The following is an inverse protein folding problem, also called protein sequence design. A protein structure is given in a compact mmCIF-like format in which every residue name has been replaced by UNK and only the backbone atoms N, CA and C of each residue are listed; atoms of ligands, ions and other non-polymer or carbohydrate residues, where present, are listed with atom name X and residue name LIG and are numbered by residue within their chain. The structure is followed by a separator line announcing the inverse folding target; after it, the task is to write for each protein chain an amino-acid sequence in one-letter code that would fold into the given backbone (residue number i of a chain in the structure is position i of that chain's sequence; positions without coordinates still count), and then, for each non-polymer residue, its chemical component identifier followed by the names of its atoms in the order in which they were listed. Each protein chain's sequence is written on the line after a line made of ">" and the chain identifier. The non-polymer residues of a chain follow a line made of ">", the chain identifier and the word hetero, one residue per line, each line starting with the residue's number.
data_IF_403831214703
#
_entry.id   IF_403831214703
#
_cell.length_a   1.000
_cell.length_b   1.000
_cell.length_c   1.000
_cell.angle_alpha   90.00
_cell.angle_beta   90.00
_cell.angle_gamma   90.00
#
_symmetry.space_group_name_H-M   'P 1'
#
loop_
_entity.id
_entity.type
_entity.pdbx_description
1 polymer ?
#
# COMPACT_ATOMS: atom_id res chain seq x y z
N UNK A 1 -18.93 50.44 11.30
CA UNK A 1 -20.28 51.21 11.87
C UNK A 1 -19.37 52.85 12.35
N UNK A 2 -20.52 53.56 11.69
CA UNK A 2 -20.00 54.76 11.74
C UNK A 2 -20.93 55.73 12.58
N UNK A 3 -20.42 55.98 13.76
CA UNK A 3 -21.05 56.56 14.66
C UNK A 3 -20.38 58.10 14.86
N UNK A 4 -21.05 58.94 13.81
CA UNK A 4 -20.84 60.58 13.85
C UNK A 4 -21.79 60.81 14.93
N UNK A 5 -21.23 61.50 16.19
CA UNK A 5 -22.08 62.08 17.14
C UNK A 5 -21.95 63.83 16.93
N UNK A 6 -22.55 64.35 16.22
CA UNK A 6 -22.39 65.62 16.22
C UNK A 6 -22.43 66.77 17.62
N UNK A 7 -22.10 68.13 17.48
CA UNK A 7 -21.75 68.96 18.19
C UNK A 7 -22.68 69.33 19.12
N UNK A 8 -22.67 69.59 20.33
CA UNK A 8 -23.44 70.33 20.86
C UNK A 8 -23.20 71.19 21.72
N UNK A 9 -22.72 72.62 21.71
CA UNK A 9 -22.35 72.98 22.80
C UNK A 9 -23.09 73.76 23.82
N UNK A 10 -23.73 73.24 24.93
CA UNK A 10 -24.87 72.81 25.52
C UNK A 10 -24.41 72.74 27.19
N UNK A 11 -23.31 73.11 27.71
CA UNK A 11 -23.38 72.78 29.12
C UNK A 11 -22.92 74.10 30.07
N UNK A 12 -23.35 74.86 29.38
CA UNK A 12 -23.00 76.94 30.17
C UNK A 12 -24.87 76.52 30.75
N UNK A 13 -25.57 76.61 29.32
CA UNK A 13 -26.99 76.93 30.14
C UNK A 13 -28.16 76.74 31.20
N UNK A 14 -27.65 75.16 31.35
CA UNK A 14 -28.80 74.14 32.28
C UNK A 14 -28.59 74.51 33.40
N UNK A 15 -26.97 75.10 34.23
CA UNK A 15 -27.15 75.06 35.41
C UNK A 15 -27.33 76.36 36.04
N UNK A 16 -28.05 77.30 35.36
CA UNK A 16 -29.03 78.79 35.79
C UNK A 16 -29.74 78.60 35.79
N UNK A 17 -30.57 78.01 34.74
CA UNK A 17 -32.33 77.51 34.63
C UNK A 17 -32.70 76.65 36.50
N UNK A 18 -31.61 75.98 36.97
CA UNK A 18 -32.30 75.51 38.05
C UNK A 18 -32.34 76.07 39.03
N UNK A 19 -32.06 77.27 39.52
CA UNK A 19 -32.22 78.30 40.75
C UNK A 19 -33.36 79.22 40.56
N UNK A 20 -34.17 78.90 39.53
CA UNK A 20 -35.48 79.98 39.22
C UNK A 20 -36.49 79.32 39.41
N UNK A 21 -36.34 78.38 40.17
CA UNK A 21 -38.28 77.95 40.30
C UNK A 21 -39.15 78.43 42.03
N UNK A 22 -39.28 78.98 42.37
CA UNK A 22 -40.70 78.91 43.45
C UNK A 22 -40.30 79.29 44.23
N UNK A 23 -40.91 80.28 44.96
CA UNK A 23 -40.74 80.86 46.08
C UNK A 23 -42.43 80.20 46.62
N UNK A 24 -42.81 79.82 47.72
CA UNK A 24 -44.07 79.73 48.40
C UNK A 24 -44.59 78.32 48.80
N UNK A 25 -44.16 77.58 49.43
CA UNK A 25 -45.01 76.22 50.77
C UNK A 25 -44.32 76.21 51.60
N UNK A 26 -45.56 76.86 52.65
CA UNK A 26 -45.06 76.86 54.05
C UNK A 26 -45.42 75.49 54.75
N UNK A 27 -44.48 75.45 55.64
CA UNK A 27 -44.54 74.23 56.75
C UNK A 27 -43.21 73.66 57.51
N UNK A 28 -43.26 74.17 58.51
CA UNK A 28 -42.16 73.83 59.64
C UNK A 28 -40.25 74.29 59.43
N UNK A 29 -40.55 75.42 59.82
CA UNK A 29 -39.01 75.92 60.37
C UNK A 29 -38.97 75.51 61.55
N UNK A 30 -38.02 74.24 61.27
CA UNK A 30 -36.61 74.04 62.09
C UNK A 30 -35.77 73.71 61.04
N UNK A 31 -35.32 74.31 60.28
CA UNK A 31 -34.34 74.72 59.70
C UNK A 31 -33.51 74.77 60.54
N UNK A 32 -32.04 74.19 60.92
CA UNK A 32 -31.12 74.68 61.71
C UNK A 32 -30.53 75.91 60.77
N UNK A 33 -30.82 76.81 60.25
CA UNK A 33 -29.89 77.98 59.62
C UNK A 33 -28.68 77.62 59.86
N UNK A 34 -27.39 76.98 59.69
CA UNK A 34 -26.14 77.09 59.72
C UNK A 34 -25.72 78.36 59.19
N UNK A 35 -26.04 79.43 60.18
CA UNK A 35 -25.31 80.67 60.05
C UNK A 35 -23.35 80.64 59.81
N UNK A 36 -23.19 80.32 58.43
CA UNK A 36 -21.91 80.35 58.11
C UNK A 36 -21.11 81.69 58.52
N UNK A 37 -20.00 82.16 58.97
CA UNK A 37 -19.38 83.08 58.67
C UNK A 37 -18.74 83.26 57.45
N UNK A 38 -18.49 84.49 56.82
CA UNK A 38 -17.87 84.64 55.73
C UNK A 38 -16.12 84.29 55.84
N UNK A 39 -16.01 84.14 57.04
CA UNK A 39 -14.33 83.60 57.07
C UNK A 39 -14.34 82.57 56.91
N UNK A 40 -15.21 81.96 57.39
CA UNK A 40 -15.37 79.64 56.89
C UNK A 40 -16.32 79.87 56.00
N UNK A 41 -16.49 80.39 55.00
CA UNK A 41 -17.04 80.16 53.93
C UNK A 41 -15.43 80.41 52.74
N UNK A 42 -15.15 81.96 53.28
CA UNK A 42 -13.35 82.02 52.30
C UNK A 42 -12.39 81.07 52.66
N UNK A 43 -12.03 80.25 53.62
CA UNK A 43 -11.64 79.47 54.13
C UNK A 43 -11.94 78.24 53.69
N UNK A 44 -12.80 77.41 53.36
CA UNK A 44 -13.39 76.77 52.68
C UNK A 44 -12.93 76.88 51.00
N UNK A 45 -13.13 77.85 50.65
CA UNK A 45 -13.17 78.13 49.02
C UNK A 45 -11.53 77.84 49.12
N UNK A 46 -10.55 78.60 49.61
CA UNK A 46 -9.28 78.55 49.69
C UNK A 46 -8.49 77.21 49.01
N UNK A 47 -9.04 76.42 50.42
CA UNK A 47 -9.23 74.63 50.92
C UNK A 47 -9.69 74.35 48.88
N UNK A 48 -10.59 74.59 49.06
CA UNK A 48 -10.90 73.77 47.81
C UNK A 48 -10.19 74.32 46.17
N UNK A 49 -10.04 75.72 46.26
CA UNK A 49 -8.64 75.83 45.19
C UNK A 49 -7.89 75.62 45.01
N UNK A 50 -6.74 75.23 46.13
CA UNK A 50 -5.57 74.27 46.21
C UNK A 50 -5.85 72.84 45.67
N UNK A 51 -6.84 72.02 46.60
CA UNK A 51 -6.83 70.88 45.72
C UNK A 51 -7.38 70.95 43.80
N UNK A 52 -8.07 72.05 43.79
CA UNK A 52 -8.48 71.55 42.36
C UNK A 52 -6.90 72.32 41.32
N UNK A 53 -6.56 73.20 42.15
CA UNK A 53 -5.03 73.38 41.52
C UNK A 53 -4.50 71.78 41.38
N UNK A 54 -3.98 71.38 42.30
CA UNK A 54 -3.60 69.57 42.84
C UNK A 54 -4.07 68.94 41.38
N UNK A 55 -5.24 68.76 41.36
CA UNK A 55 -6.19 67.75 40.82
C UNK A 55 -5.31 68.37 39.48
N UNK A 56 -5.43 69.51 39.02
CA UNK A 56 -5.39 69.93 37.56
C UNK A 56 -3.68 69.46 37.01
N UNK A 57 -2.99 69.67 38.02
CA UNK A 57 -1.57 68.94 38.26
C UNK A 57 -1.85 67.49 37.92
N UNK A 58 -1.85 66.83 38.67
CA UNK A 58 -2.21 65.34 38.85
C UNK A 58 -2.75 64.85 36.93
N UNK A 59 -3.84 65.79 36.33
CA UNK A 59 -3.89 65.31 35.32
C UNK A 59 -3.14 65.43 34.01
N UNK A 60 -2.39 66.53 34.15
CA UNK A 60 -1.53 67.11 33.38
C UNK A 60 -0.42 65.74 33.30
N UNK A 61 0.25 65.57 34.14
CA UNK A 61 0.61 64.20 34.58
C UNK A 61 0.12 63.11 33.82
N UNK A 62 -0.90 62.44 34.31
CA UNK A 62 -2.04 61.67 33.71
C UNK A 62 -1.54 61.08 32.10
N UNK A 63 -1.68 62.44 31.17
CA UNK A 63 -2.16 63.36 30.00
C UNK A 63 -0.52 62.61 29.25
N UNK A 64 0.57 63.15 30.04
CA UNK A 64 1.61 62.60 29.12
C UNK A 64 1.84 61.09 29.52
N UNK A 65 1.79 60.79 30.54
CA UNK A 65 1.59 59.48 31.06
C UNK A 65 1.08 58.06 29.78
N UNK A 66 -0.58 58.71 29.59
CA UNK A 66 -1.20 57.89 28.57
C UNK A 66 -0.78 58.70 26.73
N UNK A 67 0.42 58.81 26.90
CA UNK A 67 0.46 59.57 25.81
C UNK A 67 1.76 58.60 25.20
N UNK A 68 2.89 58.64 26.61
CA UNK A 68 4.08 57.81 26.45
C UNK A 68 3.47 56.06 26.40
N UNK A 69 2.76 55.35 27.27
CA UNK A 69 1.79 54.06 27.22
C UNK A 69 1.84 53.86 25.80
N UNK A 70 1.04 54.96 25.05
CA UNK A 70 0.08 54.58 23.99
C UNK A 70 1.75 54.57 22.91
N UNK A 71 2.57 55.29 22.79
CA UNK A 71 4.00 54.99 21.88
C UNK A 71 4.20 53.50 22.12
N UNK A 72 4.78 53.06 23.81
CA UNK A 72 5.19 51.72 23.76
C UNK A 72 4.11 50.61 23.58
N UNK A 73 2.80 50.92 23.95
CA UNK A 73 1.83 50.09 22.94
C UNK A 73 2.02 49.51 21.71
N UNK A 74 2.47 50.56 20.83
CA UNK A 74 2.78 50.71 19.44
C UNK A 74 3.99 50.19 18.92
N UNK A 75 5.01 50.28 19.62
CA UNK A 75 6.39 49.84 19.63
C UNK A 75 5.95 48.50 19.69
N UNK A 76 5.58 47.66 20.88
CA UNK A 76 5.15 46.50 21.21
C UNK A 76 4.54 46.15 20.28
N UNK A 77 3.39 46.09 19.82
CA UNK A 77 2.55 45.70 18.81
C UNK A 77 3.68 45.26 17.44
N UNK A 78 4.37 46.44 17.04
CA UNK A 78 5.22 46.44 15.97
C UNK A 78 6.51 45.09 15.78
N UNK A 79 7.02 45.01 17.35
CA UNK A 79 7.43 43.67 17.20
C UNK A 79 6.82 42.56 17.60
N UNK A 80 5.73 42.40 18.15
CA UNK A 80 5.06 40.93 18.06
C UNK A 80 4.27 41.16 16.66
N UNK A 81 4.61 42.10 15.82
CA UNK A 81 4.43 41.66 14.16
C UNK A 81 5.26 40.94 13.29
N UNK A 82 6.49 41.25 13.73
CA UNK A 82 7.66 40.81 13.65
C UNK A 82 7.68 39.35 14.24
N UNK A 83 7.72 38.83 15.24
CA UNK A 83 8.11 37.73 15.65
C UNK A 83 6.81 37.19 15.48
N UNK A 84 5.47 37.22 14.78
CA UNK A 84 4.59 36.13 14.33
C UNK A 84 4.96 35.82 13.15
N UNK A 85 5.74 36.65 11.99
CA UNK A 85 6.10 36.62 10.69
C UNK A 85 7.42 35.77 10.85
N UNK A 86 8.12 35.50 11.98
CA UNK A 86 9.13 34.49 12.43
C UNK A 86 8.66 33.32 12.50
N UNK A 87 8.03 33.43 13.16
CA UNK A 87 7.22 32.15 14.14
C UNK A 87 6.08 31.35 12.67
N UNK A 88 5.80 32.18 11.67
CA UNK A 88 5.19 31.60 10.15
C UNK A 88 6.27 30.73 9.30
N UNK A 89 7.18 31.62 9.31
CA UNK A 89 8.51 31.42 8.17
C UNK A 89 9.04 30.25 8.92
N UNK A 90 8.80 30.03 10.45
CA UNK A 90 9.62 28.66 11.10
C UNK A 90 8.89 27.51 10.71
N UNK A 91 7.38 27.54 11.09
CA UNK A 91 6.25 27.02 10.71
C UNK A 91 6.45 26.10 9.41
N UNK A 92 6.73 26.97 8.70
CA UNK A 92 6.95 26.61 7.35
C UNK A 92 8.29 25.55 7.05
N UNK A 93 9.17 26.05 7.34
CA UNK A 93 10.50 25.20 7.28
C UNK A 93 10.30 23.91 8.05
N UNK A 94 9.94 23.96 8.91
CA UNK A 94 9.77 22.40 9.75
C UNK A 94 8.40 21.65 9.17
N UNK A 95 7.54 22.58 8.75
CA UNK A 95 6.87 21.75 7.64
C UNK A 95 7.55 20.97 6.01
N UNK A 96 8.04 21.72 5.60
CA UNK A 96 9.49 21.02 4.97
C UNK A 96 10.05 20.18 5.01
N UNK A 97 10.93 20.22 6.31
CA UNK A 97 11.89 19.28 7.21
C UNK A 97 10.89 18.31 7.47
N UNK A 98 9.84 18.22 7.62
CA UNK A 98 8.65 16.82 7.95
C UNK A 98 8.72 16.37 6.70
N UNK A 99 8.25 16.58 5.79
CA UNK A 99 8.17 16.11 4.68
C UNK A 99 9.29 15.19 4.22
N UNK A 100 10.90 15.66 3.74
CA UNK A 100 12.09 15.03 3.78
C UNK A 100 12.30 14.31 4.55
N UNK A 101 12.21 14.45 6.09
CA UNK A 101 12.23 12.96 6.45
C UNK A 101 11.27 11.68 6.34
N UNK A 102 9.85 12.21 6.18
CA UNK A 102 9.42 11.41 5.22
C UNK A 102 9.55 10.52 4.46
N UNK A 103 10.41 11.32 2.73
CA UNK A 103 10.89 10.18 2.23
C UNK A 103 12.27 9.81 2.22
N UNK A 104 12.57 9.98 3.28
CA UNK A 104 14.15 9.34 3.91
C UNK A 104 13.31 8.19 4.27
N UNK A 105 12.50 8.02 5.43
CA UNK A 105 11.83 7.09 5.83
C UNK A 105 11.61 5.91 5.17
N UNK A 106 10.45 6.17 3.70
CA UNK A 106 10.35 5.62 2.90
C UNK A 106 11.82 4.74 1.86
N UNK A 107 12.82 5.84 1.57
CA UNK A 107 13.54 5.01 0.71
C UNK A 107 14.38 4.26 1.83
N UNK A 108 14.67 5.03 3.07
CA UNK A 108 15.05 3.56 3.60
C UNK A 108 14.77 2.55 4.04
N UNK A 109 13.68 2.60 4.39
CA UNK A 109 12.32 1.19 4.11
C UNK A 109 12.46 0.48 3.33
N UNK A 110 12.62 0.99 2.00
CA UNK A 110 12.65 0.54 0.45
C UNK A 110 14.36 -0.26 0.41
N UNK A 111 15.22 0.75 1.20
CA UNK A 111 16.58 -0.21 0.76
C UNK A 111 16.87 -1.10 1.90
N UNK A 112 16.34 -1.37 2.74
CA UNK A 112 16.18 -2.72 3.60
C UNK A 112 15.55 -3.82 2.79
N UNK A 113 14.73 -3.50 2.50
CA UNK A 113 13.91 -4.66 1.33
C UNK A 113 14.08 -4.80 0.65
N UNK A 114 15.03 -4.23 -0.26
CA UNK A 114 16.27 -4.82 -1.34
C UNK A 114 16.98 -5.41 -0.68
N UNK A 115 17.68 -5.08 0.11
CA UNK A 115 18.97 -5.84 0.90
C UNK A 115 18.49 -7.13 1.36
N UNK A 116 17.34 -7.33 1.87
CA UNK A 116 16.69 -8.66 2.17
C UNK A 116 16.26 -9.73 0.91
N UNK A 117 15.68 -9.07 0.15
CA UNK A 117 15.82 -9.79 -1.51
C UNK A 117 16.93 -10.51 -1.93
N UNK A 118 17.84 -9.30 -1.92
CA UNK A 118 19.23 -9.71 -2.39
C UNK A 118 20.03 -10.84 -1.37
N UNK A 119 19.75 -10.83 -0.06
CA UNK A 119 20.22 -12.15 0.60
C UNK A 119 19.47 -13.39 0.05
N UNK A 120 18.35 -13.28 0.05
CA UNK A 120 17.49 -14.54 -0.33
C UNK A 120 17.57 -15.25 -1.97
N UNK A 121 18.11 -14.31 -2.35
CA UNK A 121 18.48 -14.52 -4.27
C UNK A 121 19.19 -15.14 -4.23
N UNK A 122 21.14 -14.24 -2.66
CA UNK A 122 22.28 -15.20 -3.51
C UNK A 122 22.50 -16.32 -2.35
N UNK A 123 21.48 -16.72 -1.82
CA UNK A 123 20.66 -18.26 -1.01
C UNK A 123 20.78 -18.89 -2.74
N UNK A 124 20.00 -18.59 -3.02
CA UNK A 124 18.75 -19.34 -4.29
C UNK A 124 20.32 -19.62 -5.29
N UNK A 125 20.99 -18.36 -5.78
CA UNK A 125 22.00 -19.00 -6.38
C UNK A 125 23.17 -19.59 -6.08
N UNK A 126 23.40 -19.76 -4.75
CA UNK A 126 24.53 -21.01 -4.13
C UNK A 126 23.86 -22.16 -4.17
N UNK A 127 22.56 -22.70 -3.77
CA UNK A 127 21.68 -23.89 -4.31
C UNK A 127 21.77 -24.49 -5.58
N UNK A 128 21.03 -22.94 -6.64
CA UNK A 128 21.26 -23.96 -7.95
C UNK A 128 22.93 -24.02 -8.31
N UNK A 129 23.55 -23.28 -7.95
CA UNK A 129 24.89 -23.55 -8.52
C UNK A 129 25.55 -25.24 -8.26
N UNK A 130 24.73 -25.59 -6.74
CA UNK A 130 25.12 -26.93 -6.06
C UNK A 130 24.32 -27.47 -7.46
N UNK A 131 23.25 -27.89 -7.08
CA UNK A 131 22.37 -28.30 -8.03
C UNK A 131 23.12 -28.69 -9.11
N UNK A 132 23.19 -27.28 -10.43
CA UNK A 132 23.90 -27.50 -11.36
C UNK A 132 25.08 -28.40 -11.94
N UNK A 133 25.78 -28.01 -10.67
CA UNK A 133 27.31 -28.85 -10.21
C UNK A 133 27.02 -30.84 -10.70
N UNK A 134 25.91 -31.16 -9.77
CA UNK A 134 25.41 -32.41 -9.77
C UNK A 134 25.14 -33.31 -11.08
N UNK A 135 24.09 -31.75 -11.52
CA UNK A 135 23.82 -32.02 -12.89
C UNK A 135 24.64 -32.78 -13.90
N UNK A 136 25.60 -31.66 -14.08
CA UNK A 136 26.59 -31.53 -15.16
C UNK A 136 27.26 -33.02 -15.35
N UNK A 137 27.75 -33.16 -13.67
CA UNK A 137 28.56 -34.15 -13.39
C UNK A 137 27.93 -35.68 -13.74
N UNK A 138 27.01 -35.29 -13.66
CA UNK A 138 25.33 -36.75 -13.87
C UNK A 138 25.49 -36.52 -15.60
N UNK A 139 25.03 -35.56 -16.48
CA UNK A 139 25.62 -35.87 -17.41
C UNK A 139 26.81 -36.07 -18.06
N UNK A 140 27.98 -35.96 -17.71
CA UNK A 140 28.96 -35.90 -18.73
C UNK A 140 29.68 -37.79 -18.18
N UNK A 141 29.03 -37.97 -17.39
CA UNK A 141 28.75 -39.41 -16.83
C UNK A 141 27.97 -40.54 -17.85
N UNK A 142 27.04 -39.75 -18.10
CA UNK A 142 25.89 -40.54 -19.19
C UNK A 142 26.37 -40.22 -20.50
N UNK A 143 27.27 -38.84 -20.76
CA UNK A 143 27.95 -39.10 -22.18
C UNK A 143 29.02 -39.44 -22.15
N UNK A 144 29.96 -40.02 -21.50
CA UNK A 144 31.25 -41.12 -21.50
C UNK A 144 30.07 -42.29 -21.97
N UNK A 145 28.97 -42.72 -20.68
CA UNK A 145 28.52 -44.18 -20.63
C UNK A 145 27.59 -44.33 -22.85
N UNK A 146 27.15 -43.28 -23.01
CA UNK A 146 26.63 -43.01 -24.40
C UNK A 146 27.67 -42.90 -25.61
N UNK A 147 28.88 -42.82 -24.91
CA UNK A 147 29.92 -42.93 -26.39
C UNK A 147 30.80 -44.27 -26.26
N UNK A 148 30.55 -44.59 -25.01
CA UNK A 148 31.02 -46.07 -25.38
C UNK A 148 30.04 -47.37 -25.93
N UNK A 149 28.71 -47.11 -25.66
CA UNK A 149 27.85 -47.10 -26.37
C UNK A 149 27.71 -47.20 -27.42
N UNK A 150 27.78 -46.02 -28.13
CA UNK A 150 28.28 -45.83 -29.70
C UNK A 150 29.14 -46.92 -30.35
N UNK A 151 29.58 -47.56 -29.42
CA UNK A 151 30.55 -48.90 -30.34
C UNK A 151 29.80 -49.85 -31.32
N UNK A 152 30.12 -49.17 -32.42
CA UNK A 152 29.23 -49.78 -33.96
C UNK A 152 29.32 -51.12 -34.22
N UNK A 153 28.55 -51.68 -33.31
CA UNK A 153 27.76 -53.33 -33.60
C UNK A 153 26.63 -53.61 -34.27
N UNK A 154 26.08 -52.75 -34.43
CA UNK A 154 24.75 -52.87 -35.28
C UNK A 154 24.50 -51.13 -36.09
N UNK A 155 26.07 -51.11 -37.17
CA UNK A 155 25.78 -50.33 -38.48
C UNK A 155 24.90 -51.35 -39.23
N UNK A 156 24.19 -51.75 -39.39
CA UNK A 156 22.92 -52.49 -40.09
C UNK A 156 21.84 -51.81 -39.92
N UNK A 157 22.22 -50.61 -41.58
CA UNK A 157 21.45 -49.85 -41.83
C UNK A 157 22.31 -49.48 -43.53
N UNK A 158 20.93 -49.19 -44.51
CA UNK A 158 20.99 -48.96 -46.13
C UNK A 158 21.85 -48.35 -46.40
N UNK A 159 23.17 -48.60 -46.60
CA UNK A 159 24.58 -48.11 -46.75
C UNK A 159 25.97 -48.50 -46.59
N UNK A 160 25.96 -49.02 -45.57
CA UNK A 160 27.46 -49.43 -44.80
C UNK A 160 27.49 -51.12 -45.11
N UNK A 161 28.63 -51.21 -45.53
CA UNK A 161 29.60 -52.15 -45.60
C UNK A 161 30.12 -53.02 -44.79
N UNK A 162 29.36 -54.40 -44.30
CA UNK A 162 29.67 -55.44 -43.40
C UNK A 162 31.15 -55.63 -43.22
N UNK A 163 31.70 -55.12 -42.56
CA UNK A 163 33.24 -55.20 -42.45
C UNK A 163 33.54 -56.70 -42.03
N UNK A 164 34.07 -57.14 -43.07
CA UNK A 164 34.09 -59.19 -42.89
C UNK A 164 34.83 -60.32 -41.69
N UNK A 165 35.65 -58.96 -40.64
CA UNK A 165 36.33 -59.64 -39.91
C UNK A 165 35.93 -59.08 -38.67
N UNK A 166 34.87 -58.44 -38.21
CA UNK A 166 34.24 -58.40 -37.11
C UNK A 166 34.04 -59.40 -35.99
N UNK A 167 34.38 -60.09 -34.98
CA UNK A 167 33.97 -61.53 -34.31
C UNK A 167 32.59 -60.50 -33.87
N UNK A 168 31.66 -61.00 -33.98
CA UNK A 168 30.54 -61.25 -33.17
C UNK A 168 30.67 -61.72 -31.77
N UNK A 169 30.44 -60.93 -31.04
CA UNK A 169 30.46 -61.41 -29.55
C UNK A 169 29.14 -62.09 -29.52
N UNK A 170 28.62 -63.57 -28.82
CA UNK A 170 27.23 -63.52 -28.84
C UNK A 170 26.93 -62.73 -27.21
N UNK A 171 26.10 -61.68 -27.24
CA UNK A 171 25.58 -60.75 -26.24
C UNK A 171 24.88 -61.77 -25.05
N UNK A 172 25.78 -62.41 -24.12
CA UNK A 172 25.74 -62.50 -22.95
C UNK A 172 24.55 -62.42 -22.37
N UNK A 173 23.88 -61.30 -22.29
CA UNK A 173 22.95 -60.71 -21.26
C UNK A 173 21.67 -60.85 -21.54
N UNK A 174 21.21 -61.90 -23.03
CA UNK A 174 19.55 -61.82 -23.65
C UNK A 174 19.98 -63.12 -24.34
N UNK A 175 19.15 -63.81 -23.43
CA UNK A 175 18.92 -65.44 -24.00
C UNK A 175 18.00 -64.81 -25.40
N UNK A 176 18.55 -65.51 -25.93
CA UNK A 176 18.07 -66.13 -27.75
C UNK A 176 16.32 -66.31 -27.53
N UNK A 177 15.18 -65.58 -26.95
CA UNK A 177 14.13 -66.20 -27.44
C UNK A 177 14.00 -66.35 -29.13
N UNK A 178 13.89 -67.64 -29.21
CA UNK A 178 13.33 -68.09 -30.58
C UNK A 178 12.15 -67.34 -30.66
N UNK A 179 11.41 -66.64 -31.94
CA UNK A 179 10.20 -65.49 -32.19
C UNK A 179 10.10 -66.78 -32.49
N UNK A 180 8.58 -67.13 -31.67
CA UNK A 180 7.77 -67.86 -31.87
C UNK A 180 6.33 -67.28 -32.64
N UNK A 181 6.85 -66.68 -33.59
CA UNK A 181 5.62 -65.71 -34.31
C UNK A 181 4.69 -66.55 -35.15
N UNK A 182 3.28 -66.35 -34.13
CA UNK A 182 2.18 -67.18 -35.08
C UNK A 182 1.18 -66.39 -35.70
N UNK A 183 0.78 -66.74 -36.67
CA UNK A 183 -0.09 -66.11 -37.91
C UNK A 183 -1.01 -65.68 -37.84
N UNK A 184 -1.60 -64.54 -37.15
CA UNK A 184 -2.55 -63.36 -36.82
C UNK A 184 -3.35 -63.85 -37.36
N UNK A 185 -4.09 -65.04 -38.48
CA UNK A 185 -5.38 -65.43 -39.08
C UNK A 185 -5.72 -66.47 -38.89
N UNK A 186 -4.77 -68.00 -38.94
CA UNK A 186 -4.75 -69.12 -38.30
C UNK A 186 -4.48 -69.17 -36.61
N UNK A 187 -3.59 -68.65 -35.90
CA UNK A 187 -3.25 -68.85 -34.87
C UNK A 187 -1.81 -69.96 -35.15
N UNK A 188 -1.60 -70.53 -35.97
CA UNK A 188 -0.48 -71.50 -36.10
C UNK A 188 0.77 -70.86 -35.83
N UNK A 189 1.92 -71.50 -35.68
CA UNK A 189 3.10 -70.72 -35.72
C UNK A 189 3.92 -71.18 -36.64
N UNK A 190 4.85 -70.14 -37.49
CA UNK A 190 5.31 -70.67 -38.55
C UNK A 190 5.42 -69.73 -39.42
N UNK A 191 4.51 -68.69 -39.88
CA UNK A 191 4.11 -68.22 -40.91
C UNK A 191 3.59 -67.33 -40.19
N UNK A 192 3.28 -66.18 -42.00
CA UNK A 192 2.86 -64.45 -41.28
C UNK A 192 1.47 -65.06 -41.74
N UNK A 193 0.57 -63.95 -41.36
CA UNK A 193 -1.05 -63.76 -42.04
C UNK A 193 -0.47 -64.10 -43.62
N UNK A 194 0.28 -63.08 -44.30
CA UNK A 194 0.08 -63.19 -46.07
C UNK A 194 0.67 -64.40 -46.69
N UNK A 195 0.96 -65.18 -46.23
CA UNK A 195 1.14 -66.72 -46.45
C UNK A 195 0.49 -67.50 -45.66
N UNK A 196 -0.56 -67.02 -45.10
CA UNK A 196 -1.63 -68.25 -44.16
C UNK A 196 -2.57 -68.76 -45.64
N UNK A 197 -2.58 -70.13 -46.00
CA UNK A 197 -2.65 -71.01 -46.60
C UNK A 197 -4.69 -70.56 -46.44
N UNK A 198 -5.61 -70.63 -45.29
CA UNK A 198 -6.53 -70.18 -44.89
C UNK A 198 -6.31 -68.89 -45.16
N UNK A 199 -6.32 -68.04 -45.44
CA UNK A 199 -6.43 -66.63 -46.20
C UNK A 199 -6.47 -66.48 -47.54
N UNK A 200 -6.00 -67.43 -48.22
CA UNK A 200 -5.56 -67.60 -49.56
C UNK A 200 -6.17 -68.10 -50.31
N UNK A 201 -6.48 -69.40 -49.29
CA UNK A 201 -7.56 -70.16 -49.90
C UNK A 201 -9.28 -69.77 -50.11
N UNK A 202 -10.20 -69.70 -51.00
CA UNK A 202 -11.48 -69.21 -51.18
C UNK A 202 -12.35 -70.32 -50.29
N UNK A 203 -11.99 -71.48 -50.44
CA UNK A 203 -12.66 -72.78 -50.44
C UNK A 203 -12.47 -73.14 -48.31
N UNK A 204 -11.78 -72.67 -47.84
CA UNK A 204 -12.20 -73.20 -46.62
C UNK A 204 -12.80 -71.93 -45.64
N UNK A 205 -14.07 -71.82 -45.71
CA UNK A 205 -14.74 -71.46 -45.45
C UNK A 205 -14.30 -69.91 -44.02
N UNK A 206 -14.12 -69.35 -43.96
CA UNK A 206 -14.63 -67.51 -43.11
C UNK A 206 -15.04 -68.24 -41.81
N UNK A 207 -14.06 -68.94 -40.75
CA UNK A 207 -14.75 -68.58 -39.27
C UNK A 207 -15.43 -67.14 -39.06
N UNK A 208 -16.53 -67.19 -38.99
CA UNK A 208 -17.27 -65.75 -38.26
C UNK A 208 -16.97 -66.01 -36.85
N UNK A 209 -15.93 -65.09 -36.68
CA UNK A 209 -15.80 -64.73 -35.37
C UNK A 209 -17.15 -63.96 -34.53
N UNK A 210 -17.21 -64.19 -33.71
CA UNK A 210 -18.37 -63.82 -32.64
C UNK A 210 -17.53 -63.27 -31.10
N UNK A 211 -17.39 -61.30 -30.98
CA UNK A 211 -17.20 -60.96 -29.62
C UNK A 211 -18.01 -61.88 -28.56
N UNK A 212 -17.23 -62.71 -27.65
CA UNK A 212 -18.09 -62.86 -26.34
C UNK A 212 -16.66 -62.79 -24.63
N UNK A 213 -17.46 -62.82 -23.55
CA UNK A 213 -16.78 -61.88 -22.34
C UNK A 213 -15.31 -63.39 -22.33
N UNK A 214 -14.76 -62.82 -21.77
CA UNK A 214 -13.72 -63.69 -21.37
C UNK A 214 -14.22 -64.60 -20.02
N UNK A 215 -14.44 -66.59 -20.93
CA UNK A 215 -14.79 -67.09 -19.62
C UNK A 215 -15.62 -67.87 -19.98
N UNK A 216 -16.78 -67.66 -21.04
CA UNK A 216 -17.56 -68.26 -21.71
C UNK A 216 -17.81 -69.24 -22.95
N UNK A 217 -18.05 -70.73 -22.43
CA UNK A 217 -18.45 -71.84 -23.36
C UNK A 217 -19.55 -71.20 -24.45
N UNK A 218 -19.59 -71.12 -25.33
CA UNK A 218 -21.04 -70.75 -26.17
C UNK A 218 -21.19 -72.00 -26.82
N UNK A 219 -22.10 -72.80 -25.98
CA UNK A 219 -23.09 -74.17 -26.42
C UNK A 219 -24.82 -74.07 -27.21
N UNK A 220 -25.24 -72.94 -27.08
CA UNK A 220 -26.62 -72.75 -27.91
C UNK A 220 -26.55 -71.47 -27.68
N UNK A 221 -26.84 -71.14 -29.01
CA UNK A 221 -27.63 -69.52 -29.40
C UNK A 221 -28.74 -69.57 -29.71
N UNK A 222 -30.03 -69.04 -28.70
CA UNK A 222 -30.98 -68.55 -28.90
C UNK A 222 -30.78 -67.39 -28.45
N UNK A 223 -31.63 -66.30 -29.71
CA UNK A 223 -31.65 -65.08 -29.45
C UNK A 223 -32.32 -64.25 -28.68
N UNK A 224 -32.83 -63.12 -29.49
CA UNK A 224 -32.37 -61.99 -28.63
C UNK A 224 -33.22 -60.82 -27.84
N UNK A 225 -33.41 -60.75 -26.78
CA UNK A 225 -34.21 -59.39 -26.82
C UNK A 225 -33.26 -58.79 -25.76
N UNK A 226 -32.54 -57.13 -25.72
CA UNK A 226 -32.89 -56.05 -25.02
C UNK A 226 -31.79 -55.06 -25.45
N UNK A 227 -32.25 -54.25 -26.10
CA UNK A 227 -31.56 -52.61 -26.23
C UNK A 227 -30.86 -52.26 -25.39
N UNK A 228 -29.86 -52.22 -25.24
CA UNK A 228 -29.28 -51.01 -24.33
C UNK A 228 -28.63 -49.84 -25.05
N UNK A 229 -29.29 -48.66 -24.70
CA UNK A 229 -29.20 -47.77 -25.57
C UNK A 229 -28.15 -46.65 -23.69
N UNK A 230 -26.78 -46.15 -24.05
CA UNK A 230 -26.60 -45.18 -23.02
C UNK A 230 -27.04 -43.79 -22.67
N UNK A 231 -27.41 -43.25 -21.66
CA UNK A 231 -26.92 -41.77 -21.30
C UNK A 231 -28.46 -41.78 -19.98
N UNK A 232 -28.26 -41.47 -19.10
CA UNK A 232 -27.11 -40.41 -18.63
C UNK A 232 -26.73 -40.36 -17.52
#
# INVERSE_FOLDING_TARGET
>A
MNLNIGLEGSSIIVNLALMAMEEDTSGDESESEVNFTFDELQNAYEKLYIEYENVCLKNKTFKKNVISLSKEIDDLKSENSKFLNEIESLKDKNSFYMNEIDILNVSSKLSNDFMEENEKLKIEVDTLKKSFSIFSNGSAKLDNLLDLQRCVFDKAGLGFDEMKNVKHFKNFFVKKVESQFCCNYCGKIGHISTSCIFRNNLGYGKTRKIWVPKGTLVTNLQGPKFKWVPKV
#
